data_IF_147393662354
#
_entry.id   IF_147393662354
#
_cell.length_a   1.000
_cell.length_b   1.000
_cell.length_c   1.000
_cell.angle_alpha   90.00
_cell.angle_beta   90.00
_cell.angle_gamma   90.00
#
_symmetry.space_group_name_H-M   'P 1'
#
loop_
_entity.id
_entity.type
_entity.pdbx_description
1 polymer ?
#
# COMPACT_ATOMS: atom_id res chain seq x y z
N UNK A 1 -20.98 -36.58 21.96
CA UNK A 1 -20.34 -37.48 21.82
C UNK A 1 -19.83 -37.98 21.19
N UNK A 2 -18.45 -38.05 20.54
CA UNK A 2 -17.81 -38.76 19.35
C UNK A 2 -18.36 -37.85 17.79
N UNK A 3 -16.85 -37.14 17.43
CA UNK A 3 -15.27 -37.71 17.52
C UNK A 3 -14.40 -36.78 17.23
N UNK A 4 -13.21 -36.68 18.31
CA UNK A 4 -12.10 -35.37 17.65
C UNK A 4 -10.98 -36.21 16.96
N UNK A 5 -10.92 -36.07 15.70
CA UNK A 5 -9.75 -36.56 14.89
C UNK A 5 -8.37 -35.38 15.43
N UNK A 6 -7.48 -36.12 15.79
CA UNK A 6 -6.43 -35.93 15.72
C UNK A 6 -5.55 -35.77 14.77
N UNK A 7 -5.48 -35.17 14.06
CA UNK A 7 -4.10 -35.46 12.88
C UNK A 7 -2.58 -34.33 13.94
N UNK A 8 -1.80 -35.27 13.61
CA UNK A 8 -0.41 -35.12 14.10
C UNK A 8 0.61 -34.62 12.93
N UNK A 9 1.17 -33.22 13.42
CA UNK A 9 1.68 -32.44 12.59
C UNK A 9 2.96 -33.66 12.34
N UNK A 10 3.24 -33.79 11.38
CA UNK A 10 4.76 -34.91 10.84
C UNK A 10 6.25 -33.34 11.43
N UNK A 11 7.18 -33.76 11.94
CA UNK A 11 7.97 -32.64 12.26
C UNK A 11 9.55 -33.05 11.13
N UNK A 12 9.07 -33.35 10.13
CA UNK A 12 10.59 -33.20 9.11
C UNK A 12 9.80 -33.02 7.95
N UNK A 13 10.02 -31.77 7.50
CA UNK A 13 10.32 -30.98 6.51
C UNK A 13 9.64 -30.18 5.46
N UNK A 14 10.12 -28.80 5.08
CA UNK A 14 9.61 -27.98 3.85
C UNK A 14 8.55 -28.08 3.06
N UNK A 15 8.49 -26.77 3.08
CA UNK A 15 7.09 -26.03 2.50
C UNK A 15 5.85 -26.70 2.23
N UNK A 16 4.99 -26.50 2.88
CA UNK A 16 3.32 -26.75 2.52
C UNK A 16 2.85 -25.36 2.62
N UNK A 17 2.49 -23.90 2.58
CA UNK A 17 1.14 -23.19 2.95
C UNK A 17 0.06 -23.77 3.24
N UNK A 18 -0.98 -24.23 4.60
CA UNK A 18 -2.21 -25.10 4.15
C UNK A 18 -2.98 -23.63 4.26
N UNK A 19 -3.69 -23.92 2.45
CA UNK A 19 -4.60 -23.21 2.37
C UNK A 19 -6.04 -24.03 2.91
N UNK A 20 -6.21 -24.19 4.17
CA UNK A 20 -7.69 -24.80 4.31
C UNK A 20 -8.60 -24.76 3.74
N UNK A 21 -8.47 -25.34 3.04
CA UNK A 21 -10.30 -25.20 2.08
C UNK A 21 -11.14 -25.39 3.17
N UNK A 22 -12.14 -24.20 3.17
CA UNK A 22 -13.23 -24.32 3.57
C UNK A 22 -14.71 -24.10 2.63
N UNK A 23 -15.29 -24.89 2.08
CA UNK A 23 -15.90 -24.61 1.07
C UNK A 23 -17.09 -24.39 1.60
N UNK A 24 -17.59 -23.38 1.75
CA UNK A 24 -19.08 -22.48 1.62
C UNK A 24 -19.24 -20.97 1.40
N UNK A 25 -19.30 -21.28 -0.01
CA UNK A 25 -20.23 -20.26 -1.06
C UNK A 25 -19.62 -18.80 -0.46
N UNK A 26 -18.07 -18.31 -0.36
CA UNK A 26 -17.42 -17.34 -0.45
C UNK A 26 -18.04 -16.78 -1.89
N UNK A 27 -18.48 -15.62 -1.69
CA UNK A 27 -19.07 -14.07 -2.23
C UNK A 27 -17.38 -14.30 -2.63
N UNK A 28 -16.92 -13.80 -3.60
CA UNK A 28 -15.67 -13.42 -4.46
C UNK A 28 -15.53 -12.12 -2.99
N UNK A 29 -14.79 -12.36 -1.90
CA UNK A 29 -14.21 -11.41 -1.52
C UNK A 29 -13.10 -10.70 -1.79
N UNK A 30 -13.80 -9.32 -2.64
CA UNK A 30 -12.76 -8.27 -3.08
C UNK A 30 -12.40 -7.42 -2.62
N UNK A 31 -11.00 -7.02 -2.75
CA UNK A 31 -10.08 -6.28 -1.92
C UNK A 31 -10.69 -5.25 -1.82
N UNK A 32 -10.99 -5.05 -0.36
CA UNK A 32 -11.66 -3.24 -0.29
C UNK A 32 -10.81 -2.27 -0.56
N UNK A 33 -10.77 -1.79 -1.17
CA UNK A 33 -10.46 0.16 -1.32
C UNK A 33 -10.35 1.11 -0.11
N UNK A 34 -11.49 1.22 0.57
CA UNK A 34 -11.89 1.95 1.88
C UNK A 34 -11.10 1.42 2.89
N UNK A 35 -10.41 0.16 2.96
CA UNK A 35 -9.56 -0.58 3.84
C UNK A 35 -8.73 -0.29 3.68
N UNK A 36 -7.76 -1.27 2.37
CA UNK A 36 -6.63 -1.09 1.90
C UNK A 36 -5.94 -0.60 1.25
N UNK A 37 -6.44 0.54 0.79
CA UNK A 37 -5.67 1.21 -0.47
C UNK A 37 -4.30 2.20 0.49
N UNK A 38 -4.41 2.96 1.79
CA UNK A 38 -3.72 3.87 2.34
C UNK A 38 -3.14 3.44 3.82
N UNK A 39 -3.79 2.33 4.13
CA UNK A 39 -3.24 1.64 5.38
C UNK A 39 -2.12 0.14 5.08
N UNK A 40 -2.64 -0.30 4.32
CA UNK A 40 -2.33 -1.65 3.68
C UNK A 40 -0.32 -0.97 3.23
N UNK A 41 -1.02 0.24 2.28
CA UNK A 41 0.35 0.31 1.83
C UNK A 41 1.49 1.07 2.75
N UNK A 42 0.47 1.69 3.74
CA UNK A 42 1.70 2.47 5.02
C UNK A 42 2.05 1.15 5.71
N UNK A 43 1.28 0.42 6.21
CA UNK A 43 2.09 -0.96 6.76
C UNK A 43 3.19 -1.43 5.79
N UNK A 44 2.90 -2.04 4.42
CA UNK A 44 4.21 -2.19 3.67
C UNK A 44 5.28 -1.47 3.54
N UNK A 45 4.94 -0.07 3.75
CA UNK A 45 6.02 1.05 3.97
C UNK A 45 6.54 0.73 5.53
N UNK A 46 6.11 0.76 6.38
CA UNK A 46 6.50 0.15 7.91
C UNK A 46 7.30 -1.18 7.76
N UNK A 47 7.29 -1.93 7.09
CA UNK A 47 7.58 -2.97 6.89
C UNK A 47 8.95 -3.33 6.41
N UNK A 48 8.99 -2.23 5.06
CA UNK A 48 10.19 -1.82 4.18
C UNK A 48 11.15 -1.01 5.16
N UNK A 49 11.06 -0.32 5.82
CA UNK A 49 11.42 0.97 6.97
C UNK A 49 12.05 -0.09 7.76
N UNK A 50 11.26 -1.13 8.67
CA UNK A 50 12.13 -2.53 9.47
C UNK A 50 12.91 -3.13 8.93
N UNK A 51 12.74 -3.44 7.12
CA UNK A 51 14.05 -4.37 6.68
C UNK A 51 14.90 -3.57 6.61
N UNK A 52 14.92 -1.85 6.28
CA UNK A 52 15.82 -1.54 6.10
C UNK A 52 17.11 -1.05 6.93
N UNK A 53 16.33 -0.71 8.17
CA UNK A 53 17.18 -0.93 9.75
C UNK A 53 17.79 -2.09 9.97
N UNK A 54 17.47 -3.03 9.27
CA UNK A 54 17.70 -4.51 9.80
C UNK A 54 18.99 -4.44 9.15
N UNK A 55 19.46 -3.53 8.44
CA UNK A 55 20.62 -4.00 7.44
C UNK A 55 20.90 -5.29 6.45
N UNK A 56 19.29 -6.05 6.75
CA UNK A 56 19.82 -7.69 6.09
C UNK A 56 20.15 -7.67 4.41
N UNK A 57 19.69 -6.67 3.91
CA UNK A 57 19.70 -6.33 2.44
C UNK A 57 20.84 -5.48 2.19
N UNK A 58 21.56 -4.41 3.04
CA UNK A 58 22.44 -3.87 2.75
C UNK A 58 24.36 -4.35 2.92
N UNK A 59 24.37 -5.74 2.79
CA UNK A 59 25.21 -6.39 2.90
C UNK A 59 26.53 -5.92 2.42
N UNK A 60 27.07 -4.65 1.81
CA UNK A 60 28.50 -3.61 1.70
C UNK A 60 28.57 -2.55 2.16
N UNK A 61 27.24 -2.16 2.63
CA UNK A 61 26.70 -0.70 3.05
C UNK A 61 26.51 -0.86 4.89
N UNK A 62 26.67 -2.46 5.34
CA UNK A 62 26.33 -2.44 6.51
C UNK A 62 24.92 -2.19 6.92
N UNK A 63 24.72 -2.16 8.53
CA UNK A 63 23.37 -1.74 9.25
C UNK A 63 23.23 0.19 8.86
N UNK A 64 22.24 0.38 9.16
CA UNK A 64 22.02 1.73 8.75
C UNK A 64 22.18 2.44 9.62
N UNK A 65 22.90 3.79 9.94
CA UNK A 65 22.85 4.42 11.15
C UNK A 65 21.32 5.57 11.20
N UNK A 66 21.73 6.20 9.97
CA UNK A 66 20.19 6.88 9.87
C UNK A 66 18.93 6.07 8.64
N UNK A 67 17.79 6.79 8.72
CA UNK A 67 16.85 6.40 7.85
C UNK A 67 16.19 7.77 7.36
N UNK A 68 16.16 8.22 6.01
CA UNK A 68 14.80 9.10 5.58
C UNK A 68 14.15 8.63 4.46
N UNK A 69 12.89 8.81 4.90
CA UNK A 69 11.79 8.72 4.15
C UNK A 69 11.81 10.04 3.17
N UNK A 70 11.77 9.70 1.90
CA UNK A 70 11.66 10.72 0.69
C UNK A 70 10.35 10.18 0.10
N UNK A 71 9.21 11.44 0.22
CA UNK A 71 8.04 11.00 -0.92
C UNK A 71 7.86 12.20 -1.57
N UNK A 72 7.46 11.94 -2.60
CA UNK A 72 6.42 12.81 -3.31
C UNK A 72 5.09 12.43 -3.59
N UNK A 73 4.09 13.62 -3.90
CA UNK A 73 2.79 13.46 -3.82
C UNK A 73 1.61 12.78 -2.78
N UNK A 74 1.29 11.26 -3.31
CA UNK A 74 0.70 10.24 -2.51
C UNK A 74 1.75 9.85 -1.89
N UNK A 75 3.14 9.70 -2.31
CA UNK A 75 4.42 8.92 -0.92
C UNK A 75 4.60 10.31 0.08
N UNK A 76 4.57 11.13 0.01
CA UNK A 76 4.33 12.13 0.88
C UNK A 76 3.19 11.94 1.89
N UNK A 77 2.03 11.44 1.17
CA UNK A 77 0.91 11.31 2.50
C UNK A 77 1.17 9.40 3.01
N UNK A 78 1.58 8.75 2.05
CA UNK A 78 2.06 7.65 3.24
C UNK A 78 2.99 7.31 4.11
N UNK A 79 3.93 8.71 3.68
CA UNK A 79 5.30 8.99 4.80
C UNK A 79 4.71 9.83 6.10
N UNK A 80 3.76 10.76 5.59
CA UNK A 80 3.01 11.69 6.93
C UNK A 80 1.89 10.62 7.73
N UNK A 81 1.96 9.40 7.35
CA UNK A 81 0.50 8.75 7.68
C UNK A 81 1.42 7.98 8.69
N UNK A 82 2.33 6.96 8.17
CA UNK A 82 3.39 6.22 8.71
C UNK A 82 4.01 6.72 10.41
N UNK A 83 4.99 8.27 10.30
CA UNK A 83 5.03 9.35 11.35
C UNK A 83 4.06 9.74 12.19
N UNK A 84 3.14 9.58 11.46
CA UNK A 84 1.69 9.78 12.69
C UNK A 84 1.38 8.69 13.23
N UNK A 85 1.36 7.36 12.90
CA UNK A 85 0.99 6.41 13.69
C UNK A 85 2.10 5.84 14.31
N UNK A 86 3.95 5.83 13.64
CA UNK A 86 5.16 5.32 14.46
C UNK A 86 5.50 6.61 14.49
N UNK A 87 6.21 7.23 15.36
CA UNK A 87 6.81 8.34 15.00
C UNK A 87 8.35 8.04 15.35
N UNK A 88 9.09 6.82 15.43
CA UNK A 88 10.24 6.61 15.57
C UNK A 88 10.80 5.73 14.50
N UNK A 89 9.87 5.00 13.29
CA UNK A 89 10.73 4.19 12.38
C UNK A 89 11.86 5.18 11.65
N UNK A 90 11.94 6.19 11.78
CA UNK A 90 12.98 6.92 10.61
C UNK A 90 13.17 8.48 11.22
N UNK A 91 14.36 8.66 10.83
CA UNK A 91 15.36 9.83 11.68
C UNK A 91 14.82 10.87 11.09
N UNK A 92 14.26 10.81 10.18
CA UNK A 92 13.89 12.36 9.03
C UNK A 92 12.64 11.87 7.96
N UNK A 93 12.29 12.40 7.95
CA UNK A 93 11.28 12.80 6.42
C UNK A 93 11.28 13.87 5.51
N UNK A 94 11.14 13.63 4.12
CA UNK A 94 11.29 14.73 3.00
C UNK A 94 9.86 14.88 2.46
N UNK A 95 9.06 15.70 2.48
CA UNK A 95 7.68 15.20 2.03
C UNK A 95 7.81 16.44 0.63
N UNK A 96 7.34 16.25 -0.58
CA UNK A 96 7.63 17.38 -1.98
C UNK A 96 6.09 17.35 -2.68
N UNK A 97 5.84 18.19 -3.02
CA UNK A 97 4.04 18.27 -3.40
C UNK A 97 3.27 17.91 -2.45
N UNK A 98 3.60 17.88 -1.40
CA UNK A 98 2.58 17.99 -0.32
C UNK A 98 2.43 19.35 0.76
N UNK A 99 1.30 19.60 0.84
CA UNK A 99 0.54 20.71 1.89
C UNK A 99 -0.69 20.70 2.72
N UNK A 100 -0.46 20.70 3.88
CA UNK A 100 -1.55 20.88 5.09
C UNK A 100 -2.52 22.02 5.00
N UNK A 101 -2.03 22.85 4.31
CA UNK A 101 -2.80 24.15 4.63
C UNK A 101 -2.34 25.13 2.87
N UNK A 102 -3.64 25.37 2.06
CA UNK A 102 -3.74 26.36 1.49
C UNK A 102 -3.95 25.69 -0.17
N UNK A 103 -4.06 24.69 -0.09
CA UNK A 103 -4.17 23.88 -1.11
C UNK A 103 -5.65 23.59 -1.17
N UNK A 104 -6.87 23.99 -2.50
CA UNK A 104 -8.13 23.79 -1.68
C UNK A 104 -8.34 21.90 -2.37
N UNK A 105 -8.25 21.42 -1.00
CA UNK A 105 -8.76 19.91 -1.56
C UNK A 105 -9.20 19.52 -2.26
N UNK A 106 -10.07 20.15 -3.08
CA UNK A 106 -11.52 20.02 -3.78
C UNK A 106 -10.43 19.74 -5.09
N UNK A 107 -9.70 20.86 -5.37
CA UNK A 107 -8.93 20.85 -6.66
C UNK A 107 -7.90 20.48 -6.86
N UNK A 108 -7.27 19.52 -5.30
CA UNK A 108 -6.35 18.83 -5.79
C UNK A 108 -6.83 17.24 -6.12
N UNK A 109 -7.63 17.03 -5.26
CA UNK A 109 -8.53 15.83 -5.51
C UNK A 109 -8.86 15.39 -6.94
N UNK A 110 -9.52 16.34 -7.63
CA UNK A 110 -9.87 16.77 -8.73
C UNK A 110 -8.49 16.48 -9.63
N UNK A 111 -7.90 17.37 -9.63
CA UNK A 111 -6.79 16.83 -10.04
C UNK A 111 -5.80 15.50 -10.28
N UNK A 112 -5.92 14.53 -9.20
CA UNK A 112 -5.93 13.32 -9.24
C UNK A 112 -6.95 12.65 -9.93
N UNK A 113 -7.71 13.07 -10.48
CA UNK A 113 -9.01 12.55 -11.13
C UNK A 113 -8.81 10.72 -10.75
N UNK A 114 -9.33 10.52 -10.01
CA UNK A 114 -9.46 8.95 -9.29
C UNK A 114 -10.37 8.32 -10.19
N UNK A 115 -9.60 6.54 -10.51
CA UNK A 115 -10.70 5.74 -11.52
C UNK A 115 -10.89 4.12 -10.86
N UNK A 116 -11.82 3.89 -10.64
CA UNK A 116 -12.12 2.47 -9.91
C UNK A 116 -11.57 1.35 -10.90
N UNK A 117 -10.27 0.95 -9.76
CA UNK A 117 -8.97 0.39 -10.29
C UNK A 117 -9.65 -0.67 -11.40
N UNK A 118 -10.88 -1.69 -10.88
CA UNK A 118 -11.56 -2.74 -11.63
C UNK A 118 -12.45 -2.20 -12.69
N UNK A 119 -12.72 -1.03 -13.23
CA UNK A 119 -12.91 -0.86 -14.79
C UNK A 119 -11.74 -0.46 -15.35
N UNK A 120 -10.93 -0.14 -15.11
CA UNK A 120 -9.54 0.08 -15.61
C UNK A 120 -8.78 -1.15 -16.56
N UNK A 121 -8.81 -2.27 -16.15
CA UNK A 121 -8.28 -3.30 -16.56
C UNK A 121 -8.73 -4.67 -15.75
N UNK A 122 -9.04 -6.07 -16.46
CA UNK A 122 -9.30 -7.04 -16.03
C UNK A 122 -8.26 -7.31 -15.02
N UNK A 123 -6.52 -7.01 -15.07
CA UNK A 123 -5.51 -7.26 -14.11
C UNK A 123 -5.85 -6.89 -12.17
N UNK A 124 -7.46 -6.19 -12.50
CA UNK A 124 -7.65 -5.30 -11.28
C UNK A 124 -9.19 -5.76 -10.95
N UNK A 125 -9.55 -6.92 -11.44
CA UNK A 125 -10.94 -7.23 -10.81
C UNK A 125 -11.38 -7.83 -9.76
N UNK A 126 -10.09 -8.15 -9.33
CA UNK A 126 -10.01 -8.81 -7.69
C UNK A 126 -10.16 -7.45 -6.82
N UNK A 127 -10.10 -6.69 -7.01
CA UNK A 127 -10.29 -5.02 -6.21
C UNK A 127 -11.64 -5.14 -6.47
N UNK A 128 -12.50 -4.32 -5.25
CA UNK A 128 -13.68 -3.31 -5.31
C UNK A 128 -14.12 -1.95 -5.97
N UNK A 129 -15.07 -1.40 -6.01
CA UNK A 129 -15.20 -0.03 -6.39
C UNK A 129 -14.65 1.02 -5.26
N UNK A 130 -14.04 0.26 -4.15
CA UNK A 130 -13.29 1.44 -3.47
C UNK A 130 -12.14 1.70 -3.83
N UNK A 131 -11.56 0.70 -4.16
CA UNK A 131 -9.96 0.32 -4.98
C UNK A 131 -9.54 1.42 -5.96
N UNK A 132 -9.17 2.83 -5.81
CA UNK A 132 -9.05 3.80 -7.05
C UNK A 132 -7.38 3.68 -7.62
N UNK A 133 -7.33 3.71 -9.32
CA UNK A 133 -5.83 3.82 -9.63
C UNK A 133 -6.03 5.24 -10.15
N UNK A 134 -4.82 5.38 -10.41
CA UNK A 134 -4.62 6.72 -11.11
C UNK A 134 -5.01 6.72 -12.61
N UNK A 135 -5.46 7.90 -12.80
CA UNK A 135 -5.58 8.80 -14.03
C UNK A 135 -4.72 7.76 -15.22
N UNK A 136 -5.14 7.60 -16.52
CA UNK A 136 -4.30 7.47 -17.68
C UNK A 136 -3.00 8.08 -18.49
N UNK A 137 -2.44 7.77 -19.38
CA UNK A 137 -1.32 9.00 -19.25
C UNK A 137 -1.68 10.17 -20.04
N UNK A 138 -2.76 9.78 -21.30
CA UNK A 138 -3.45 11.05 -21.70
C UNK A 138 -4.22 12.15 -21.04
N UNK A 139 -5.03 11.60 -19.84
CA UNK A 139 -5.42 12.18 -18.87
C UNK A 139 -4.57 12.84 -17.92
N UNK A 140 -3.25 12.57 -17.65
CA UNK A 140 -2.30 12.71 -17.60
C UNK A 140 -2.13 13.48 -17.60
N UNK A 141 -1.16 13.94 -18.87
CA UNK A 141 -0.62 14.67 -19.38
C UNK A 141 -1.85 16.18 -19.91
N UNK A 142 -3.05 15.66 -20.37
CA UNK A 142 -4.04 16.74 -20.03
C UNK A 142 -4.32 17.61 -18.70
N UNK A 143 -4.08 17.04 -17.69
CA UNK A 143 -4.57 17.45 -16.58
C UNK A 143 -3.25 18.81 -16.38
N UNK A 144 -2.17 18.21 -16.39
CA UNK A 144 -0.96 19.23 -15.88
C UNK A 144 -0.38 19.73 -17.63
N UNK A 145 -0.02 19.59 -18.22
CA UNK A 145 0.65 20.28 -19.89
C UNK A 145 -0.39 20.81 -20.70
N UNK A 146 -1.71 20.39 -20.48
CA UNK A 146 -2.73 21.08 -21.79
C UNK A 146 -2.58 22.78 -21.00
N UNK A 147 -1.94 24.09 -22.18
CA UNK A 147 -2.48 24.87 -21.67
C UNK A 147 -3.84 25.55 -21.29
N UNK A 148 -4.24 26.40 -20.23
CA UNK A 148 -5.40 26.92 -19.99
C UNK A 148 -6.03 27.80 -21.68
N UNK A 149 -7.45 27.54 -21.91
CA UNK A 149 -8.45 28.16 -22.67
C UNK A 149 -8.54 28.82 -22.89
#
# INVERSE_FOLDING_TARGET
MDSFGTEVCDPRGIFRLIVCSLEHRLLVQRMSGFVSQLDIQTLVLSSLVSFDRSGQHTSLAGTPTSSLLVGYSYGSFLSNSLVAAEPTPVDGVIMTGYGLKGIDQQIELQSFAPRVANLQSPRSEAYDAGYVATRDLFSQINTFFKAPD
#
